data_IF_825239422934
#
_entry.id   IF_825239422934
#
_cell.length_a   1.000
_cell.length_b   1.000
_cell.length_c   1.000
_cell.angle_alpha   90.00
_cell.angle_beta   90.00
_cell.angle_gamma   90.00
#
_symmetry.space_group_name_H-M   'P 1'
#
loop_
_entity.id
_entity.type
_entity.pdbx_description
1 polymer ?
#
# COMPACT_ATOMS: atom_id res chain seq x y z
N UNK A 1 -8.77 -16.60 -33.99
CA UNK A 1 -7.54 -15.80 -33.24
C UNK A 1 -6.07 -16.48 -33.74
N UNK A 2 -5.34 -15.50 -34.38
CA UNK A 2 -3.85 -15.73 -34.56
C UNK A 2 -3.11 -16.02 -33.04
N UNK A 3 -2.08 -17.30 -33.40
CA UNK A 3 -1.16 -17.41 -32.34
C UNK A 3 -0.46 -16.21 -31.99
N UNK A 4 -0.42 -14.68 -32.65
CA UNK A 4 0.42 -13.72 -32.80
C UNK A 4 -0.32 -13.24 -31.44
N UNK A 5 -1.62 -12.93 -31.20
CA UNK A 5 -2.69 -11.93 -30.78
C UNK A 5 -2.69 -12.66 -29.32
N UNK A 6 -2.58 -13.72 -28.95
CA UNK A 6 -2.45 -15.08 -27.99
C UNK A 6 -1.13 -14.64 -27.03
N UNK A 7 -0.18 -14.28 -27.79
CA UNK A 7 1.06 -14.11 -27.15
C UNK A 7 1.13 -12.28 -26.59
N UNK A 8 0.58 -10.94 -27.46
CA UNK A 8 0.79 -10.36 -27.22
C UNK A 8 -0.28 -9.72 -26.06
N UNK A 9 -1.33 -10.49 -26.21
CA UNK A 9 -2.22 -10.80 -24.73
C UNK A 9 -1.51 -11.16 -23.40
N UNK A 10 -0.90 -12.12 -23.32
CA UNK A 10 -0.26 -12.40 -22.26
C UNK A 10 1.04 -11.64 -21.69
N UNK A 11 1.85 -11.09 -22.50
CA UNK A 11 2.94 -9.96 -22.48
C UNK A 11 2.09 -8.73 -21.53
N UNK A 12 0.93 -8.21 -22.25
CA UNK A 12 0.02 -7.48 -21.81
C UNK A 12 -0.28 -7.41 -20.42
N UNK A 13 -1.00 -8.71 -20.13
CA UNK A 13 -1.60 -9.15 -18.79
C UNK A 13 -0.79 -9.02 -17.95
N UNK A 14 0.57 -9.36 -18.02
CA UNK A 14 1.41 -9.90 -16.78
C UNK A 14 1.79 -8.39 -16.19
N UNK A 15 1.08 -8.13 -14.59
CA UNK A 15 1.62 -6.71 -14.04
C UNK A 15 2.89 -6.78 -13.35
N UNK A 16 3.22 -8.17 -13.47
CA UNK A 16 4.62 -8.23 -12.87
C UNK A 16 6.02 -7.23 -14.01
N UNK A 17 5.68 -7.14 -15.10
CA UNK A 17 6.14 -6.74 -16.06
C UNK A 17 6.49 -5.27 -15.94
N UNK A 18 4.71 -4.98 -15.35
CA UNK A 18 4.61 -3.43 -15.87
C UNK A 18 4.96 -2.72 -14.92
N UNK A 19 5.17 -3.72 -13.60
CA UNK A 19 5.81 -3.16 -12.13
C UNK A 19 7.18 -3.48 -11.98
N UNK A 20 8.28 -4.39 -12.61
CA UNK A 20 9.12 -4.54 -12.49
C UNK A 20 10.31 -3.79 -11.65
N UNK A 21 10.32 -2.34 -12.01
CA UNK A 21 11.36 -1.37 -11.57
C UNK A 21 10.54 -1.24 -10.06
N UNK A 22 9.22 -1.79 -9.90
CA UNK A 22 8.65 -1.75 -8.20
C UNK A 22 8.83 -2.28 -7.69
N UNK A 23 8.85 -3.96 -8.01
CA UNK A 23 9.59 -5.17 -7.20
C UNK A 23 11.08 -5.18 -7.08
N UNK A 24 11.70 -4.42 -8.44
CA UNK A 24 12.96 -4.15 -8.10
C UNK A 24 13.69 -3.19 -6.79
N UNK A 25 12.58 -2.02 -6.29
CA UNK A 25 12.95 -1.34 -4.92
C UNK A 25 12.90 -2.38 -4.27
N UNK A 26 11.46 -3.12 -4.02
CA UNK A 26 10.80 -3.83 -3.18
C UNK A 26 12.01 -4.95 -2.77
N UNK A 27 12.43 -5.70 -3.83
CA UNK A 27 13.96 -6.85 -3.52
C UNK A 27 14.85 -6.00 -2.79
N UNK A 28 15.39 -4.56 -3.63
CA UNK A 28 16.53 -3.68 -2.81
C UNK A 28 16.49 -3.65 -0.97
N UNK A 29 15.23 -3.23 -0.49
CA UNK A 29 14.86 -3.39 0.54
C UNK A 29 14.46 -4.68 1.28
N UNK A 30 14.98 -5.57 1.01
CA UNK A 30 14.21 -6.99 1.73
C UNK A 30 13.00 -7.27 1.77
N UNK A 31 12.06 -6.82 0.95
CA UNK A 31 10.75 -6.80 1.12
C UNK A 31 10.18 -8.06 0.38
N UNK A 32 10.87 -8.22 -0.89
CA UNK A 32 10.18 -8.78 -1.96
C UNK A 32 11.44 -10.10 -2.05
N UNK A 33 11.15 -11.24 -2.23
CA UNK A 33 11.78 -12.40 -2.78
C UNK A 33 11.31 -13.16 -3.72
N UNK A 34 12.00 -13.01 -4.97
CA UNK A 34 11.18 -13.64 -6.05
C UNK A 34 11.22 -15.34 -6.02
N UNK A 35 9.77 -15.49 -6.41
CA UNK A 35 9.46 -16.93 -6.48
C UNK A 35 10.26 -17.91 -7.73
N UNK A 36 10.72 -19.00 -7.40
CA UNK A 36 10.23 -19.93 -8.37
C UNK A 36 9.53 -19.70 -9.76
N UNK A 37 10.04 -18.87 -10.18
CA UNK A 37 9.30 -19.05 -11.89
C UNK A 37 9.69 -20.37 -12.51
N UNK A 38 8.32 -21.00 -12.89
CA UNK A 38 8.21 -22.00 -13.08
C UNK A 38 8.21 -22.15 -14.60
N UNK A 39 9.69 -21.77 -14.91
CA UNK A 39 10.04 -21.71 -16.64
C UNK A 39 8.66 -22.29 -17.19
N UNK A 40 7.90 -21.30 -18.26
CA UNK A 40 7.03 -21.70 -18.89
C UNK A 40 7.70 -23.11 -19.94
N UNK A 41 6.66 -23.88 -19.95
CA UNK A 41 6.85 -24.89 -20.79
C UNK A 41 7.33 -25.12 -22.15
N UNK A 42 7.50 -23.82 -22.34
CA UNK A 42 7.98 -23.30 -23.72
C UNK A 42 10.03 -22.72 -23.30
N UNK A 43 10.29 -22.06 -22.26
CA UNK A 43 11.80 -22.06 -21.77
C UNK A 43 12.49 -23.51 -21.67
N UNK A 44 11.55 -24.31 -21.31
CA UNK A 44 11.92 -25.96 -21.44
C UNK A 44 12.32 -26.38 -22.40
N UNK A 45 11.79 -25.97 -23.16
CA UNK A 45 11.96 -26.71 -24.47
C UNK A 45 13.71 -26.50 -25.63
N UNK A 46 13.71 -25.06 -25.62
CA UNK A 46 15.08 -24.34 -26.08
C UNK A 46 16.32 -24.80 -24.92
N UNK A 47 16.49 -25.05 -23.77
CA UNK A 47 17.48 -25.71 -23.37
C UNK A 47 18.55 -26.77 -23.60
N UNK A 48 18.27 -26.84 -24.37
CA UNK A 48 19.13 -28.48 -24.42
C UNK A 48 19.62 -29.23 -23.69
N UNK A 49 20.42 -28.58 -22.73
CA UNK A 49 21.73 -29.21 -22.40
C UNK A 49 21.24 -29.09 -20.92
N UNK A 50 21.39 -30.42 -20.35
CA UNK A 50 20.99 -31.20 -19.29
C UNK A 50 21.52 -30.32 -18.04
N UNK A 51 22.93 -30.44 -18.33
CA UNK A 51 24.18 -29.33 -17.54
C UNK A 51 23.78 -28.04 -17.32
N UNK A 52 23.34 -27.30 -18.19
CA UNK A 52 23.01 -25.93 -17.67
C UNK A 52 21.87 -25.62 -17.03
N UNK A 53 20.87 -26.99 -17.57
CA UNK A 53 19.34 -26.91 -16.38
C UNK A 53 20.37 -26.62 -14.55
N UNK A 54 20.85 -27.74 -14.35
CA UNK A 54 21.71 -28.22 -13.36
C UNK A 54 22.52 -27.10 -12.35
N UNK A 55 23.30 -26.42 -13.73
CA UNK A 55 24.01 -25.40 -12.88
C UNK A 55 23.04 -24.30 -13.00
N UNK A 56 22.00 -23.87 -13.28
CA UNK A 56 21.08 -22.31 -13.61
C UNK A 56 20.40 -22.89 -12.60
N UNK A 57 19.83 -24.21 -12.19
CA UNK A 57 18.98 -24.84 -10.67
C UNK A 57 19.62 -24.32 -9.81
N UNK A 58 20.55 -24.55 -9.66
CA UNK A 58 22.08 -24.31 -8.17
C UNK A 58 22.14 -23.20 -7.84
N UNK A 59 22.19 -22.12 -8.74
CA UNK A 59 22.63 -20.84 -8.86
C UNK A 59 21.45 -19.99 -8.22
N UNK A 60 20.05 -20.41 -9.17
CA UNK A 60 18.92 -19.95 -8.36
C UNK A 60 18.32 -20.14 -7.07
N UNK A 61 18.82 -21.55 -6.91
CA UNK A 61 18.74 -21.83 -5.51
C UNK A 61 19.46 -21.03 -4.38
N UNK A 62 20.83 -21.13 -4.73
CA UNK A 62 21.75 -20.77 -3.65
C UNK A 62 21.46 -18.84 -4.01
N UNK A 63 21.08 -18.18 -4.99
CA UNK A 63 20.62 -16.42 -4.83
C UNK A 63 19.47 -16.76 -3.95
N UNK A 64 18.36 -17.30 -4.29
CA UNK A 64 17.29 -17.30 -3.24
C UNK A 64 17.43 -17.65 -2.12
N UNK A 65 18.25 -18.25 -1.42
CA UNK A 65 18.78 -19.03 -0.21
C UNK A 65 19.57 -17.27 0.79
N UNK A 66 20.13 -16.62 -0.09
CA UNK A 66 20.61 -15.21 -0.03
C UNK A 66 19.82 -14.58 0.08
N UNK A 67 19.00 -14.42 -0.94
CA UNK A 67 17.71 -13.21 -0.51
C UNK A 67 16.72 -13.51 0.65
N UNK A 68 16.51 -14.70 0.78
CA UNK A 68 15.71 -15.09 2.07
C UNK A 68 16.37 -14.47 3.44
N UNK A 69 17.75 -14.95 3.51
CA UNK A 69 18.19 -15.13 4.68
C UNK A 69 18.61 -13.22 4.74
N UNK A 70 18.83 -12.33 3.80
CA UNK A 70 18.84 -10.82 3.66
C UNK A 70 17.35 -10.42 4.28
N UNK A 71 16.14 -10.83 3.74
CA UNK A 71 15.37 -10.20 3.95
C UNK A 71 14.92 -10.88 5.49
N UNK A 72 15.56 -11.75 5.92
CA UNK A 72 15.28 -12.01 7.36
C UNK A 72 15.98 -10.91 8.04
N UNK A 73 17.65 -10.50 8.13
CA UNK A 73 18.19 -10.13 8.62
C UNK A 73 17.96 -8.76 8.31
N UNK A 74 17.26 -8.37 7.63
CA UNK A 74 16.94 -6.84 7.43
C UNK A 74 15.54 -6.47 8.19
N UNK A 75 14.59 -7.14 8.42
CA UNK A 75 13.51 -7.73 8.92
C UNK A 75 14.41 -7.73 10.94
N UNK A 76 14.94 -8.70 11.00
CA UNK A 76 15.65 -8.02 12.26
C UNK A 76 16.43 -7.06 13.06
N UNK A 77 16.99 -6.28 11.85
CA UNK A 77 17.23 -5.24 12.06
C UNK A 77 16.43 -3.87 12.64
N UNK A 78 15.17 -3.97 11.48
CA UNK A 78 14.01 -2.98 12.35
C UNK A 78 13.22 -3.53 13.49
N UNK A 79 13.84 -4.41 13.73
CA UNK A 79 12.87 -4.94 15.18
C UNK A 79 14.12 -4.66 16.34
N UNK A 80 15.72 -4.44 16.23
CA UNK A 80 16.39 -4.51 16.74
C UNK A 80 16.57 -3.11 16.98
N UNK A 81 16.00 -1.82 16.09
CA UNK A 81 16.02 -0.69 16.06
C UNK A 81 14.82 -0.27 16.93
N UNK A 82 13.73 -0.54 17.10
CA UNK A 82 12.64 -1.23 18.13
C UNK A 82 13.41 -1.16 19.22
N UNK A 83 14.06 -2.36 20.11
CA UNK A 83 14.10 -2.71 20.90
C UNK A 83 15.52 -1.76 21.49
N UNK A 84 16.07 -1.06 20.13
CA UNK A 84 16.96 0.31 21.43
C UNK A 84 15.82 1.47 21.29
N UNK A 85 15.15 1.84 21.13
CA UNK A 85 14.25 2.45 21.05
C UNK A 85 13.51 2.46 22.57
N UNK A 86 13.39 1.10 23.10
CA UNK A 86 12.95 0.45 24.27
C UNK A 86 14.09 0.50 25.66
N UNK A 87 15.10 0.23 24.80
CA UNK A 87 16.07 0.42 25.38
C UNK A 87 16.78 1.96 26.37
N UNK A 88 16.37 3.09 24.96
CA UNK A 88 16.59 4.30 24.94
C UNK A 88 15.48 4.97 26.43
N UNK A 89 14.35 4.67 26.03
CA UNK A 89 13.61 4.99 27.20
C UNK A 89 13.96 5.10 28.97
N UNK A 90 14.69 3.32 29.08
CA UNK A 90 14.86 2.38 30.54
C UNK A 90 16.23 3.08 31.03
N UNK A 91 17.36 3.34 29.70
CA UNK A 91 18.81 2.93 29.97
C UNK A 91 19.52 4.33 28.63
N UNK A 92 18.92 5.07 28.26
CA UNK A 92 18.99 6.19 28.01
C UNK A 92 20.22 7.54 28.60
N UNK A 93 20.43 8.31 28.01
CA UNK A 93 20.98 8.72 29.63
C UNK A 93 19.88 10.19 30.40
N UNK A 94 18.90 9.76 30.18
CA UNK A 94 17.68 10.55 30.75
C UNK A 94 17.84 10.57 32.26
N UNK A 95 18.44 10.13 32.86
CA UNK A 95 18.82 10.36 34.17
C UNK A 95 19.15 11.98 34.24
N UNK A 96 19.53 12.39 33.18
CA UNK A 96 20.21 13.77 33.26
C UNK A 96 19.41 14.94 32.81
N UNK A 97 18.97 14.72 32.20
CA UNK A 97 17.67 16.08 31.08
C UNK A 97 16.22 15.52 31.22
N UNK A 98 15.09 16.70 32.11
CA UNK A 98 13.67 15.91 32.08
C UNK A 98 13.68 16.94 30.46
N UNK A 99 12.65 16.63 29.95
CA UNK A 99 12.30 17.08 28.42
C UNK A 99 12.48 16.31 27.04
N UNK A 100 13.67 15.53 27.16
CA UNK A 100 13.38 14.85 25.61
C UNK A 100 12.33 13.31 25.66
N UNK A 101 11.80 12.79 26.38
CA UNK A 101 10.97 11.82 27.14
C UNK A 101 10.00 11.84 25.51
N UNK A 102 9.10 12.50 24.99
CA UNK A 102 8.33 12.79 24.03
C UNK A 102 8.77 12.46 23.22
N UNK A 103 10.18 12.87 22.78
CA UNK A 103 10.95 12.85 21.38
C UNK A 103 11.02 11.00 21.13
N UNK A 104 11.44 10.32 21.87
CA UNK A 104 11.97 9.48 22.58
C UNK A 104 10.78 8.07 21.95
N UNK A 105 8.97 8.55 22.58
CA UNK A 105 8.12 8.07 22.50
C UNK A 105 7.53 7.92 20.63
N UNK A 106 8.29 9.42 20.93
CA UNK A 106 7.72 9.35 19.14
C UNK A 106 8.82 8.79 18.20
N UNK A 107 10.07 8.63 18.22
CA UNK A 107 10.75 7.77 17.48
C UNK A 107 10.75 6.51 18.04
N UNK A 108 10.27 6.02 18.97
CA UNK A 108 9.86 4.38 18.81
C UNK A 108 8.61 4.08 18.50
N UNK A 109 7.49 4.68 18.37
CA UNK A 109 6.48 4.76 17.68
C UNK A 109 6.56 4.57 15.90
N UNK A 110 7.47 6.01 15.54
CA UNK A 110 7.67 5.62 14.18
C UNK A 110 8.31 3.80 13.47
N UNK A 111 9.73 4.28 14.84
CA UNK A 111 10.37 2.98 14.60
C UNK A 111 9.35 1.34 14.64
N UNK A 112 8.67 1.31 15.78
CA UNK A 112 7.58 0.61 15.94
C UNK A 112 6.75 0.48 14.21
N UNK A 113 5.79 1.29 14.00
CA UNK A 113 5.66 1.61 12.83
C UNK A 113 5.87 0.97 11.19
N UNK A 114 7.68 1.11 11.52
CA UNK A 114 7.97 0.97 10.19
C UNK A 114 8.16 -0.71 10.32
N UNK A 115 8.54 -1.23 11.35
CA UNK A 115 9.13 -2.14 11.57
C UNK A 115 8.05 -3.55 11.70
N UNK A 116 6.45 -2.82 11.83
CA UNK A 116 5.06 -3.95 12.01
C UNK A 116 4.54 -3.63 10.13
N UNK A 117 4.76 -2.42 9.79
CA UNK A 117 4.27 -2.44 8.27
C UNK A 117 4.91 -3.39 7.44
N UNK A 118 6.75 -3.55 7.86
CA UNK A 118 8.16 -3.95 7.11
C UNK A 118 7.51 -5.86 7.37
N UNK A 119 7.09 -6.09 8.76
CA UNK A 119 6.87 -7.60 9.07
C UNK A 119 5.51 -7.86 8.12
N UNK A 120 4.77 -6.95 8.20
CA UNK A 120 3.18 -7.22 7.31
C UNK A 120 3.56 -7.32 5.82
N UNK A 121 4.52 -6.89 4.99
CA UNK A 121 4.72 -6.32 3.62
C UNK A 121 5.60 -8.16 3.63
N UNK A 122 6.43 -8.30 4.08
CA UNK A 122 7.58 -9.56 4.44
C UNK A 122 6.90 -10.48 4.46
N UNK A 123 5.53 -10.75 5.43
CA UNK A 123 4.34 -11.48 5.23
C UNK A 123 3.73 -11.94 4.26
N UNK A 124 3.10 -10.68 3.76
CA UNK A 124 2.63 -10.84 2.21
C UNK A 124 3.28 -11.07 1.15
N UNK A 125 4.56 -11.01 1.09
CA UNK A 125 5.52 -11.79 -0.48
C UNK A 125 6.34 -13.35 0.42
N UNK A 126 6.14 -13.24 1.42
CA UNK A 126 6.83 -14.87 2.32
C UNK A 126 6.07 -15.70 2.40
N UNK A 127 4.59 -15.41 3.03
CA UNK A 127 3.60 -16.38 2.73
C UNK A 127 3.59 -16.97 1.08
N UNK A 128 3.58 -18.16 0.68
CA UNK A 128 4.30 -18.29 -1.21
C UNK A 128 2.56 -18.03 -1.91
N UNK A 129 2.01 -17.50 -1.47
CA UNK A 129 0.48 -17.89 -2.01
C UNK A 129 -0.41 -16.41 -2.09
N UNK A 130 -0.51 -15.55 -0.94
CA UNK A 130 -1.39 -14.60 -0.68
C UNK A 130 -1.16 -13.35 -1.68
N UNK A 131 -0.51 -12.96 -2.19
CA UNK A 131 -0.34 -11.44 -3.14
C UNK A 131 -0.03 -12.22 -4.60
N UNK A 132 0.86 -12.98 -4.67
CA UNK A 132 1.31 -13.73 -5.39
C UNK A 132 0.17 -13.92 -6.14
N UNK A 133 -0.98 -15.08 -5.04
CA UNK A 133 -2.38 -15.59 -5.81
C UNK A 133 -3.41 -14.09 -6.62
N UNK A 134 -2.95 -12.79 -5.75
CA UNK A 134 -3.38 -12.00 -6.46
C UNK A 134 -2.80 -11.47 -8.04
N UNK A 135 -1.57 -11.43 -8.45
CA UNK A 135 -0.94 -11.47 -9.33
C UNK A 135 -1.45 -12.64 -10.90
N UNK A 136 -1.66 -13.48 -10.14
CA UNK A 136 -1.76 -14.65 -10.76
C UNK A 136 -3.46 -14.70 -11.32
N UNK A 137 -4.17 -14.19 -10.33
CA UNK A 137 -5.57 -14.35 -10.82
C UNK A 137 -5.58 -12.90 -11.33
N UNK A 138 -4.93 -11.92 -11.59
CA UNK A 138 -4.89 -10.76 -11.99
C UNK A 138 -5.12 -10.61 -13.76
N UNK A 139 -3.64 -11.30 -13.70
CA UNK A 139 -2.95 -12.35 -15.08
C UNK A 139 -4.25 -12.92 -15.64
N UNK A 140 -4.64 -13.88 -15.08
CA UNK A 140 -5.81 -14.82 -15.55
C UNK A 140 -7.04 -14.08 -16.37
N UNK A 141 -7.32 -13.07 -15.33
CA UNK A 141 -8.38 -12.53 -15.35
C UNK A 141 -8.37 -11.53 -17.00
N UNK A 142 -6.80 -10.79 -16.62
CA UNK A 142 -6.79 -10.14 -18.20
C UNK A 142 -6.66 -10.90 -19.04
N UNK A 143 -5.87 -11.81 -19.39
CA UNK A 143 -6.30 -12.65 -20.55
C UNK A 143 -7.53 -13.09 -20.95
N UNK A 144 -8.12 -13.44 -19.74
CA UNK A 144 -9.75 -13.65 -19.79
C UNK A 144 -10.41 -12.66 -20.54
N UNK A 145 -10.40 -11.58 -19.87
CA UNK A 145 -11.03 -10.10 -20.67
C UNK A 145 -10.60 -9.69 -22.13
N UNK A 146 -9.30 -9.91 -22.60
CA UNK A 146 -8.97 -9.86 -23.54
C UNK A 146 -9.37 -10.90 -24.82
N UNK A 147 -9.66 -12.06 -24.19
CA UNK A 147 -10.16 -13.01 -25.30
C UNK A 147 -12.26 -13.13 -25.58
N UNK A 148 -12.95 -12.40 -24.34
CA UNK A 148 -14.21 -11.98 -24.22
C UNK A 148 -14.43 -10.54 -24.86
N UNK A 149 -13.42 -9.79 -25.58
CA UNK A 149 -13.65 -8.84 -26.60
C UNK A 149 -13.81 -7.41 -25.54
N UNK A 150 -13.52 -7.46 -24.23
CA UNK A 150 -13.21 -6.02 -23.58
C UNK A 150 -12.73 -5.31 -24.26
N UNK A 151 -12.63 -4.15 -24.81
CA UNK A 151 -12.04 -3.25 -25.73
C UNK A 151 -11.35 -2.28 -24.40
N UNK A 152 -10.20 -1.84 -24.62
CA UNK A 152 -9.65 -0.70 -23.72
C UNK A 152 -8.62 -1.57 -22.51
N UNK A 153 -8.51 -2.82 -22.58
CA UNK A 153 -7.63 -3.09 -21.53
C UNK A 153 -6.29 -2.33 -21.43
N UNK A 154 -5.46 -2.00 -22.52
CA UNK A 154 -4.33 -1.47 -23.01
C UNK A 154 -4.27 0.02 -21.85
N UNK A 155 -5.97 0.29 -22.08
CA UNK A 155 -5.68 2.10 -21.70
C UNK A 155 -5.68 1.74 -19.99
N UNK A 156 -6.08 0.67 -19.47
CA UNK A 156 -6.18 0.41 -17.81
C UNK A 156 -4.57 0.39 -17.61
N UNK A 157 -3.73 -0.89 -18.06
CA UNK A 157 -2.56 -1.13 -18.19
C UNK A 157 -1.21 0.83 -18.63
N UNK A 158 -1.71 1.08 -19.18
CA UNK A 158 -1.20 2.46 -19.51
C UNK A 158 -1.31 3.40 -17.77
N UNK A 159 -2.45 3.79 -17.46
CA UNK A 159 -3.03 4.38 -16.44
C UNK A 159 -2.29 4.00 -14.98
N UNK A 160 -2.41 2.55 -14.78
CA UNK A 160 -1.29 1.47 -13.87
C UNK A 160 0.02 2.14 -13.76
N UNK A 161 0.47 1.99 -15.15
CA UNK A 161 2.08 2.51 -15.22
C UNK A 161 2.68 3.94 -15.26
N UNK A 162 1.46 5.07 -15.73
CA UNK A 162 1.47 6.56 -15.17
C UNK A 162 1.30 6.58 -13.52
N UNK A 163 0.27 5.70 -12.91
CA UNK A 163 0.10 5.80 -11.65
C UNK A 163 1.11 5.60 -10.94
N UNK A 164 1.99 4.69 -11.01
CA UNK A 164 2.90 3.54 -10.40
C UNK A 164 4.25 4.48 -10.56
N UNK A 165 4.77 5.36 -12.20
CA UNK A 165 5.94 6.00 -11.84
C UNK A 165 5.83 7.58 -11.04
N UNK A 166 4.09 8.10 -10.73
CA UNK A 166 4.27 9.06 -10.09
C UNK A 166 4.26 8.68 -8.92
N UNK A 167 3.52 7.80 -8.45
CA UNK A 167 3.81 6.98 -6.96
C UNK A 167 5.65 6.95 -7.16
N UNK A 168 6.41 6.34 -7.46
CA UNK A 168 7.77 6.29 -6.92
C UNK A 168 8.39 7.67 -7.30
N UNK A 169 8.26 8.70 -7.54
CA UNK A 169 8.81 10.06 -7.75
C UNK A 169 8.16 10.77 -6.43
N UNK A 170 7.05 10.63 -6.12
CA UNK A 170 6.54 10.80 -4.46
C UNK A 170 7.33 10.53 -3.61
N UNK A 171 7.42 8.89 -3.68
CA UNK A 171 8.43 8.24 -2.69
C UNK A 171 9.82 8.77 -2.54
N UNK A 172 10.59 8.92 -3.76
CA UNK A 172 11.87 9.73 -4.18
C UNK A 172 11.91 11.63 -3.13
N UNK A 173 10.79 11.69 -3.24
CA UNK A 173 10.51 13.22 -2.78
C UNK A 173 10.77 13.20 -1.35
N UNK A 174 9.69 12.40 -1.07
CA UNK A 174 8.96 12.50 0.73
C UNK A 174 10.34 11.62 1.42
N UNK A 175 10.65 10.57 1.15
CA UNK A 175 12.68 10.37 1.68
C UNK A 175 13.17 10.96 1.52
N UNK A 176 13.48 11.94 0.23
CA UNK A 176 14.55 13.03 0.52
C UNK A 176 14.34 14.17 1.14
N UNK A 177 13.57 14.22 1.08
CA UNK A 177 13.28 15.94 2.07
C UNK A 177 13.38 15.39 3.55
N UNK A 178 13.14 14.03 4.10
CA UNK A 178 13.05 13.61 5.02
C UNK A 178 14.72 13.75 5.37
N UNK A 179 15.69 12.97 4.87
CA UNK A 179 17.04 12.83 4.66
C UNK A 179 17.53 14.26 4.87
N UNK A 180 16.81 15.54 3.74
CA UNK A 180 17.51 16.70 3.99
C UNK A 180 17.49 17.12 5.51
N UNK A 181 16.20 16.71 6.34
CA UNK A 181 15.98 17.73 7.23
C UNK A 181 16.63 17.35 8.61
N UNK A 182 16.77 15.29 8.57
CA UNK A 182 17.62 15.03 9.20
C UNK A 182 18.99 15.06 9.14
N UNK A 183 19.70 15.42 7.77
CA UNK A 183 21.17 15.55 8.22
C UNK A 183 21.58 16.72 8.31
N UNK A 184 20.64 17.52 7.80
CA UNK A 184 20.27 19.14 8.17
C UNK A 184 20.68 19.58 9.74
N UNK A 185 19.24 18.89 10.23
CA UNK A 185 19.54 19.01 11.77
C UNK A 185 20.69 18.43 12.63
N UNK A 186 21.31 17.16 11.54
CA UNK A 186 22.66 16.46 12.27
C UNK A 186 23.70 16.93 12.13
N UNK A 187 24.37 18.02 11.04
CA UNK A 187 25.40 18.53 10.53
C UNK A 187 25.47 19.63 10.53
N UNK A 188 24.39 20.48 10.68
CA UNK A 188 24.02 22.12 11.03
C UNK A 188 23.08 22.56 12.45
N UNK A 189 23.56 22.04 13.67
CA UNK A 189 22.66 22.06 14.51
C UNK A 189 22.72 23.37 15.09
N UNK A 190 21.81 24.08 15.48
CA UNK A 190 21.09 24.65 16.63
C UNK A 190 20.85 23.34 17.65
N UNK A 191 21.33 24.74 18.99
CA UNK A 191 21.45 23.53 20.44
C UNK A 191 20.39 22.74 20.45
N UNK A 192 19.22 23.46 20.16
CA UNK A 192 18.09 22.41 20.17
C UNK A 192 17.84 21.59 18.89
N UNK A 193 18.19 20.96 18.08
CA UNK A 193 18.33 20.51 16.97
C UNK A 193 19.63 19.10 17.21
N UNK A 194 20.32 19.54 17.90
CA UNK A 194 21.40 18.81 18.41
C UNK A 194 20.94 17.75 19.05
N UNK A 195 19.96 18.61 20.63
CA UNK A 195 18.77 17.30 21.40
C UNK A 195 18.18 16.49 20.43
N UNK A 196 17.70 16.73 19.43
CA UNK A 196 16.82 15.73 19.07
C UNK A 196 17.22 14.50 18.31
N UNK A 197 18.63 15.05 17.77
CA UNK A 197 19.59 14.17 17.01
C UNK A 197 20.35 13.29 17.88
N UNK A 198 20.84 13.69 19.05
CA UNK A 198 21.19 13.21 20.33
C UNK A 198 20.15 11.90 20.48
N UNK A 199 18.70 12.09 20.66
CA UNK A 199 17.55 11.46 20.99
C UNK A 199 17.47 10.35 20.37
N UNK A 200 17.56 10.48 18.96
CA UNK A 200 17.71 9.75 18.24
C UNK A 200 19.08 8.62 17.98
N UNK A 201 20.10 8.97 18.82
CA UNK A 201 21.13 7.74 18.54
C UNK A 201 20.80 7.27 20.13
N UNK A 202 20.81 7.72 21.01
CA UNK A 202 20.14 7.08 22.21
C UNK A 202 19.91 5.41 22.10
N UNK A 203 20.21 4.52 23.20
CA UNK A 203 21.80 4.92 23.98
C UNK A 203 22.89 4.85 23.26
N UNK A 204 22.81 4.71 22.38
CA UNK A 204 24.36 5.07 21.27
C UNK A 204 25.71 5.93 21.85
N UNK A 205 26.66 5.93 22.02
CA UNK A 205 27.96 7.20 22.38
C UNK A 205 27.36 8.09 20.83
N UNK A 206 27.49 9.39 21.38
CA UNK A 206 27.17 10.20 20.53
C UNK A 206 28.27 10.89 19.43
N UNK A 207 28.64 9.62 19.10
CA UNK A 207 30.17 10.03 18.02
C UNK A 207 28.81 10.01 16.44
N UNK A 208 30.08 11.22 16.00
CA UNK A 208 29.24 11.80 14.27
C UNK A 208 29.40 10.33 13.48
N UNK A 209 29.72 9.18 13.70
CA UNK A 209 29.58 7.87 12.79
C UNK A 209 28.44 7.14 14.09
N UNK A 210 28.07 7.19 14.97
CA UNK A 210 26.97 6.38 15.29
C UNK A 210 25.72 7.33 14.63
N UNK A 211 25.74 8.77 14.66
CA UNK A 211 24.91 9.58 13.89
C UNK A 211 24.62 9.42 12.60
N UNK A 212 25.51 9.44 11.74
CA UNK A 212 25.24 8.60 10.01
C UNK A 212 24.68 7.38 10.21
N UNK A 213 25.23 6.31 10.83
CA UNK A 213 24.75 4.71 10.89
C UNK A 213 23.40 4.83 11.41
N UNK A 214 22.88 5.56 12.31
CA UNK A 214 21.70 5.85 12.89
C UNK A 214 20.31 6.53 11.35
N UNK A 215 21.44 7.67 11.55
CA UNK A 215 20.40 8.49 9.92
C UNK A 215 20.08 6.92 8.75
N UNK A 216 21.25 6.39 8.38
CA UNK A 216 21.41 5.37 7.38
C UNK A 216 20.09 4.32 7.82
N UNK A 217 19.99 3.72 9.03
CA UNK A 217 19.19 3.05 9.07
C UNK A 217 18.22 3.20 9.32
N UNK A 218 17.98 4.61 9.65
CA UNK A 218 16.39 5.34 9.41
C UNK A 218 15.34 5.55 7.88
N UNK A 219 17.01 5.61 7.27
CA UNK A 219 16.08 5.87 5.40
C UNK A 219 15.95 4.29 5.22
N UNK A 220 16.46 3.55 5.84
CA UNK A 220 16.20 1.74 5.43
C UNK A 220 14.85 1.36 5.39
N UNK A 221 13.92 2.05 6.88
CA UNK A 221 12.66 1.49 7.13
C UNK A 221 11.92 2.72 6.62
N UNK A 222 12.31 3.69 6.55
CA UNK A 222 11.37 5.01 5.74
C UNK A 222 10.87 4.47 4.50
N UNK A 223 11.80 4.08 3.62
CA UNK A 223 11.18 3.52 2.01
C UNK A 223 10.45 2.19 2.06
N UNK A 224 10.55 1.38 3.04
CA UNK A 224 9.39 0.38 3.19
C UNK A 224 8.09 1.20 3.68
N UNK A 225 7.72 1.95 4.63
CA UNK A 225 6.98 3.07 4.97
C UNK A 225 6.01 3.53 3.87
N UNK A 226 6.89 3.91 2.87
CA UNK A 226 6.36 4.37 1.61
C UNK A 226 5.85 3.62 0.54
N UNK A 227 6.44 2.49 0.51
CA UNK A 227 6.37 1.39 -0.48
C UNK A 227 4.86 0.83 -0.14
N UNK A 228 4.87 0.80 1.49
CA UNK A 228 3.42 0.23 1.81
C UNK A 228 2.36 0.89 1.43
N UNK A 229 2.32 2.19 1.10
CA UNK A 229 1.29 3.16 1.06
C UNK A 229 1.26 2.99 -0.78
N UNK A 230 2.34 3.09 -1.43
CA UNK A 230 1.96 2.97 -3.20
C UNK A 230 1.58 1.83 -3.54
N UNK A 231 1.97 0.42 -2.92
CA UNK A 231 1.49 -1.00 -2.97
C UNK A 231 0.14 -0.53 -3.00
N UNK A 232 -0.55 -0.07 -1.90
CA UNK A 232 -1.71 -0.22 -1.64
C UNK A 232 -2.15 1.11 -2.65
N UNK A 233 -2.03 2.15 -3.10
CA UNK A 233 -2.92 2.91 -4.02
C UNK A 233 -2.40 2.33 -5.33
N UNK A 234 -1.52 1.77 -5.58
CA UNK A 234 -1.59 1.12 -6.97
C UNK A 234 -2.41 -0.01 -7.10
N UNK A 235 -2.60 -1.56 -6.46
CA UNK A 235 -3.19 -2.42 -6.19
C UNK A 235 -5.12 -1.92 -5.99
N UNK A 236 -5.47 -0.76 -5.25
CA UNK A 236 -7.21 -0.28 -5.65
C UNK A 236 -7.19 0.78 -6.59
N UNK A 237 -6.24 1.88 -6.84
CA UNK A 237 -6.47 2.09 -8.51
C UNK A 237 -6.76 1.30 -9.17
N UNK A 238 -5.67 -0.18 -9.66
CA UNK A 238 -5.69 -0.70 -10.42
C UNK A 238 -7.28 -1.62 -10.60
N UNK A 239 -7.69 -2.10 -9.24
CA UNK A 239 -8.82 -2.49 -9.15
C UNK A 239 -10.56 -1.74 -8.95
N UNK A 240 -10.19 0.22 -8.92
CA UNK A 240 -11.04 0.62 -9.55
C UNK A 240 -11.00 0.95 -11.13
N UNK A 241 -10.01 1.08 -11.84
CA UNK A 241 -10.61 1.11 -13.02
C UNK A 241 -10.49 -0.03 -13.78
N UNK A 242 -10.75 -1.60 -13.69
CA UNK A 242 -11.46 -2.72 -13.63
C UNK A 242 -13.25 -2.34 -13.37
N UNK A 243 -13.08 -2.19 -11.98
CA UNK A 243 -14.80 -1.51 -11.94
C UNK A 243 -15.20 -0.48 -12.55
N UNK A 244 -14.89 0.52 -12.78
CA UNK A 244 -14.68 1.70 -13.92
C UNK A 244 -15.34 0.89 -15.89
N UNK A 245 -14.23 0.24 -16.03
CA UNK A 245 -14.18 -0.44 -17.72
C UNK A 245 -15.47 -1.22 -17.11
N UNK A 246 -15.78 -2.06 -16.57
CA UNK A 246 -17.20 -2.90 -16.22
C UNK A 246 -18.12 -2.00 -16.35
N UNK A 247 -18.75 -0.91 -15.70
CA UNK A 247 -19.73 -0.23 -15.42
C UNK A 247 -19.95 0.57 -17.08
N UNK A 248 -19.00 1.13 -17.64
CA UNK A 248 -19.17 1.39 -18.66
C UNK A 248 -19.71 0.87 -19.60
N UNK A 249 -18.72 -0.60 -19.46
CA UNK A 249 -19.20 -1.72 -20.77
C UNK A 249 -20.96 -1.86 -20.11
N UNK A 250 -21.47 -2.41 -19.25
CA UNK A 250 -22.65 -2.44 -19.11
C UNK A 250 -23.53 -0.97 -19.49
N UNK A 251 -23.63 0.41 -18.85
CA UNK A 251 -23.78 1.15 -20.15
C UNK A 251 -24.29 1.23 -21.27
N UNK A 252 -23.55 0.61 -22.32
CA UNK A 252 -23.22 0.87 -23.16
C UNK A 252 -24.05 -0.46 -23.77
N UNK A 253 -23.80 -1.69 -23.09
CA UNK A 253 -25.01 -2.05 -23.73
C UNK A 253 -26.22 -1.88 -23.33
N UNK A 254 -26.51 -1.63 -21.87
CA UNK A 254 -28.22 -1.12 -21.92
C UNK A 254 -28.54 -0.13 -22.79
N UNK A 255 -27.40 0.61 -23.54
CA UNK A 255 -27.94 1.66 -24.68
C UNK A 255 -28.20 1.25 -26.12
N UNK A 256 -27.35 -0.04 -26.47
CA UNK A 256 -27.53 -0.54 -27.59
C UNK A 256 -28.97 -1.60 -27.39
N UNK A 257 -28.93 -2.25 -26.35
CA UNK A 257 -30.41 -2.70 -26.37
C UNK A 257 -31.49 -2.53 -24.96
N UNK A 258 -31.93 -1.28 -25.52
CA UNK A 258 -32.84 -0.42 -24.38
C UNK A 258 -34.57 -1.35 -24.50
N UNK A 259 -34.66 -2.25 -25.42
CA UNK A 259 -36.44 -2.99 -24.99
C UNK A 259 -36.03 -4.51 -24.76
N UNK A 260 -34.70 -5.18 -24.57
CA UNK A 260 -34.45 -6.74 -24.15
C UNK A 260 -32.85 -6.72 -23.58
N UNK A 261 -33.56 -7.98 -22.61
CA UNK A 261 -32.68 -8.51 -22.03
C UNK A 261 -31.18 -8.80 -22.77
N UNK A 262 -29.91 -8.05 -21.92
CA UNK A 262 -28.85 -8.36 -22.65
C UNK A 262 -28.55 -9.82 -22.06
N UNK A 263 -27.99 -11.02 -23.05
CA UNK A 263 -27.58 -11.84 -23.28
C UNK A 263 -26.00 -11.98 -22.52
N UNK A 264 -25.73 -10.94 -22.51
CA UNK A 264 -24.40 -10.73 -22.07
C UNK A 264 -24.05 -10.39 -20.59
N UNK A 265 -25.20 -9.87 -20.09
CA UNK A 265 -25.48 -9.26 -18.31
C UNK A 265 -24.59 -10.68 -17.66
N UNK A 266 -25.18 -12.07 -17.96
CA UNK A 266 -24.70 -12.80 -16.99
C UNK A 266 -23.26 -12.83 -17.07
N UNK A 267 -22.47 -12.42 -18.05
CA UNK A 267 -20.81 -12.54 -18.62
C UNK A 267 -20.70 -11.12 -17.51
N UNK A 268 -20.94 -10.28 -17.25
CA UNK A 268 -21.11 -8.80 -16.35
C UNK A 268 -20.92 -9.37 -15.24
N UNK A 269 -22.46 -10.22 -14.53
CA UNK A 269 -21.98 -10.93 -13.60
C UNK A 269 -21.03 -11.33 -13.02
N UNK A 270 -20.54 -12.40 -13.31
CA UNK A 270 -19.17 -13.11 -13.37
C UNK A 270 -18.07 -12.10 -13.45
N UNK A 271 -17.66 -11.42 -14.40
CA UNK A 271 -17.11 -10.53 -14.63
C UNK A 271 -16.96 -9.42 -12.57
N UNK A 272 -18.16 -8.89 -11.96
CA UNK A 272 -17.97 -8.38 -11.32
C UNK A 272 -18.05 -9.32 -10.11
N UNK A 273 -18.54 -10.43 -10.16
CA UNK A 273 -18.04 -11.38 -9.06
C UNK A 273 -16.50 -12.03 -8.86
N UNK A 274 -16.03 -12.30 -10.15
CA UNK A 274 -14.51 -11.72 -10.06
C UNK A 274 -14.00 -11.36 -9.60
N UNK A 275 -14.19 -9.85 -9.64
CA UNK A 275 -13.65 -8.39 -9.26
C UNK A 275 -13.83 -8.53 -7.73
N UNK A 276 -14.58 -8.39 -6.96
CA UNK A 276 -15.05 -8.55 -5.88
C UNK A 276 -14.15 -10.22 -5.40
N UNK A 277 -13.83 -11.11 -5.59
CA UNK A 277 -13.00 -12.28 -5.43
C UNK A 277 -11.66 -11.18 -5.19
N UNK A 278 -11.31 -11.11 -5.94
CA UNK A 278 -9.57 -10.14 -6.16
C UNK A 278 -9.78 -9.23 -5.30
N UNK A 279 -10.92 -8.38 -5.15
CA UNK A 279 -10.77 -7.35 -4.01
C UNK A 279 -10.61 -8.40 -2.58
N UNK A 280 -11.36 -9.49 -2.11
CA UNK A 280 -11.14 -9.51 -0.85
C UNK A 280 -10.04 -10.73 -0.67
N UNK A 281 -9.26 -11.28 -1.49
CA UNK A 281 -8.21 -11.67 -1.44
C UNK A 281 -6.78 -10.28 -1.23
N UNK A 282 -7.05 -9.32 -1.69
CA UNK A 282 -5.93 -7.96 -1.46
C UNK A 282 -6.78 -7.40 -0.10
N UNK A 283 -7.87 -7.17 -0.03
CA UNK A 283 -8.47 -7.03 1.82
C UNK A 283 -7.27 -7.93 2.30
N UNK A 284 -7.72 -9.28 2.73
CA UNK A 284 -7.11 -9.77 3.39
C UNK A 284 -5.53 -9.74 3.94
N UNK A 285 -5.09 -9.01 2.63
CA UNK A 285 -3.36 -8.74 3.07
C UNK A 285 -3.46 -7.28 3.99
N UNK A 286 -4.22 -6.51 3.37
CA UNK A 286 -4.08 -4.98 3.34
C UNK A 286 -4.69 -4.45 4.71
N UNK A 287 -5.78 -5.58 5.32
CA UNK A 287 -6.00 -5.04 6.33
C UNK A 287 -5.81 -4.63 7.34
N UNK A 288 -4.88 -5.39 7.44
CA UNK A 288 -3.56 -5.17 8.82
C UNK A 288 -2.78 -4.17 8.16
N UNK A 289 -2.44 -3.87 7.28
CA UNK A 289 -1.46 -2.97 7.27
C UNK A 289 -2.27 -1.25 7.35
N UNK A 290 -3.47 -1.38 7.32
CA UNK A 290 -4.59 -0.18 7.40
C UNK A 290 -4.94 -0.35 8.69
N UNK A 291 -4.84 -1.22 9.73
CA UNK A 291 -4.84 -1.15 11.12
C UNK A 291 -3.52 -0.30 11.79
N UNK A 292 -2.71 -0.97 11.66
CA UNK A 292 -1.62 -0.22 11.63
C UNK A 292 -1.19 0.86 11.43
N UNK A 293 -1.80 1.55 10.40
CA UNK A 293 -1.68 2.53 9.92
C UNK A 293 -2.75 3.81 10.09
N UNK A 294 -4.04 3.17 10.72
CA UNK A 294 -4.82 4.07 11.43
C UNK A 294 -4.67 4.17 12.59
N UNK A 295 -4.20 3.18 13.81
CA UNK A 295 -3.74 3.28 15.08
C UNK A 295 -2.91 3.47 15.45
N UNK A 296 -1.38 3.44 14.59
CA UNK A 296 -0.49 4.62 15.07
C UNK A 296 0.27 5.62 14.25
N UNK A 297 -0.51 5.92 13.00
CA UNK A 297 -0.33 7.34 12.59
C UNK A 297 -1.83 7.95 13.17
N UNK A 298 -2.85 7.76 13.69
CA UNK A 298 -3.33 8.70 14.47
C UNK A 298 -2.72 8.84 15.82
N UNK A 299 -2.45 7.94 16.53
CA UNK A 299 -1.47 8.31 17.53
C UNK A 299 -0.15 9.01 17.56
N UNK A 300 0.52 8.98 16.46
CA UNK A 300 1.38 9.47 16.58
C UNK A 300 1.72 11.06 15.88
N UNK A 301 0.29 11.40 15.42
CA UNK A 301 -0.03 12.48 14.65
C UNK A 301 -0.45 13.31 15.84
N UNK A 302 -1.70 12.73 16.86
CA UNK A 302 -1.55 13.31 18.10
C UNK A 302 -0.63 13.62 18.56
N UNK A 303 0.11 13.02 19.36
CA UNK A 303 0.79 12.99 20.24
C UNK A 303 2.54 13.81 19.33
N UNK A 304 2.61 13.85 18.12
CA UNK A 304 3.57 15.12 17.31
C UNK A 304 2.78 16.97 17.77
N UNK A 305 1.59 16.34 17.42
CA UNK A 305 0.92 17.59 17.62
C UNK A 305 1.11 18.58 18.72
N UNK A 306 0.83 17.22 19.88
CA UNK A 306 0.77 17.92 20.99
C UNK A 306 1.89 18.68 21.34
N UNK A 307 3.07 17.74 20.87
CA UNK A 307 4.64 18.56 21.59
C UNK A 307 4.96 19.95 20.38
N UNK A 308 4.40 19.99 19.37
CA UNK A 308 4.34 20.97 18.38
C UNK A 308 3.85 22.50 19.30
N UNK A 309 2.28 22.16 19.15
CA UNK A 309 1.41 23.19 20.31
C UNK A 309 1.88 23.76 21.93
N UNK A 310 2.16 22.87 22.38
CA UNK A 310 2.30 22.67 23.93
C UNK A 310 4.00 21.99 23.97
N UNK A 311 5.23 21.59 23.49
CA UNK A 311 6.07 21.35 24.02
C UNK A 311 7.28 22.59 23.90
N UNK A 312 7.86 22.89 25.13
CA UNK A 312 9.16 23.52 25.14
C UNK A 312 10.10 23.89 23.98
N UNK A 313 9.47 23.66 22.39
CA UNK A 313 9.98 24.12 21.50
C UNK A 313 10.58 25.30 20.59
N UNK A 314 11.39 25.71 21.66
CA UNK A 314 12.10 27.49 21.09
C UNK A 314 12.47 27.55 19.87
N UNK A 315 12.80 26.02 18.98
CA UNK A 315 13.53 26.50 17.97
C UNK A 315 12.51 26.05 16.81
N UNK A 316 12.10 27.19 16.04
CA UNK A 316 11.63 26.72 14.44
C UNK A 316 12.33 25.52 13.70
N UNK A 317 13.17 25.07 13.54
CA UNK A 317 13.55 23.82 12.85
C UNK A 317 12.84 22.65 13.53
N UNK A 318 12.65 22.02 15.21
CA UNK A 318 11.91 21.35 15.76
C UNK A 318 10.57 21.38 15.31
N UNK A 319 10.06 22.82 15.36
CA UNK A 319 8.68 22.89 15.37
C UNK A 319 8.25 22.51 13.72
N UNK A 320 9.18 22.77 12.69
CA UNK A 320 9.12 22.65 11.11
C UNK A 320 9.51 20.89 10.87
N UNK A 321 10.38 20.33 11.78
CA UNK A 321 10.93 18.88 11.40
C UNK A 321 9.27 17.62 12.37
N UNK A 322 8.83 18.41 13.17
CA UNK A 322 7.88 17.64 13.32
C UNK A 322 6.31 18.03 12.40
N UNK A 323 5.95 19.29 12.65
CA UNK A 323 5.19 19.15 11.75
C UNK A 323 5.18 18.91 9.93
N UNK A 324 6.26 18.63 9.99
CA UNK A 324 6.57 17.75 8.24
C UNK A 324 5.47 16.15 9.12
N UNK A 325 6.51 15.83 9.71
CA UNK A 325 6.42 14.52 10.29
C UNK A 325 4.41 14.52 10.54
N UNK A 326 3.60 15.16 11.13
CA UNK A 326 1.99 15.47 11.41
C UNK A 326 1.68 15.34 9.78
N UNK A 327 2.53 16.13 8.98
CA UNK A 327 1.71 16.50 7.65
C UNK A 327 1.88 14.75 7.48
N UNK A 328 2.42 14.21 6.94
CA UNK A 328 3.22 12.77 6.22
C UNK A 328 2.49 11.85 7.06
N UNK A 329 2.00 11.63 8.21
CA UNK A 329 1.25 10.76 9.06
C UNK A 329 -0.42 11.14 8.78
N UNK A 330 -0.91 12.41 9.02
CA UNK A 330 -2.16 12.49 8.26
C UNK A 330 -2.22 12.04 6.92
N UNK A 331 -1.33 12.42 6.14
CA UNK A 331 -1.64 12.45 4.87
C UNK A 331 -1.32 10.66 4.21
N UNK A 332 -0.62 9.89 5.02
CA UNK A 332 -0.67 8.70 4.83
C UNK A 332 -1.75 8.57 4.88
N UNK A 333 -2.50 8.05 6.41
CA UNK A 333 -4.38 7.83 6.67
C UNK A 333 -5.02 8.43 5.36
N UNK A 334 -5.15 9.54 5.33
CA UNK A 334 -5.50 10.65 4.42
C UNK A 334 -6.09 9.43 2.74
N UNK A 335 -4.34 9.25 2.12
CA UNK A 335 -4.30 8.65 0.67
C UNK A 335 -5.00 7.73 0.63
N UNK A 336 -4.51 6.56 1.76
CA UNK A 336 -5.03 5.21 2.04
C UNK A 336 -6.15 5.05 2.30
N UNK A 337 -7.20 5.87 2.88
CA UNK A 337 -8.91 6.07 3.21
C UNK A 337 -9.65 6.16 1.91
N UNK A 338 -8.76 7.55 1.07
CA UNK A 338 -9.75 8.19 0.09
C UNK A 338 -8.97 7.24 -1.13
N UNK A 339 -8.52 6.40 -1.33
CA UNK A 339 -8.10 5.11 -2.41
C UNK A 339 -9.12 4.33 -2.06
N UNK A 340 -9.27 3.77 -0.70
CA UNK A 340 -10.03 2.37 0.01
C UNK A 340 -11.94 3.29 -0.27
N UNK A 341 -12.29 4.20 0.58
CA UNK A 341 -13.93 4.72 -0.70
C UNK A 341 -13.88 4.95 -1.72
N UNK A 342 -12.78 5.22 -2.92
CA UNK A 342 -13.43 5.30 -4.04
C UNK A 342 -13.14 3.97 -4.66
N UNK A 343 -12.66 3.14 -3.87
CA UNK A 343 -12.52 1.68 -4.86
C UNK A 343 -14.06 1.18 -4.38
N UNK A 344 -14.31 1.14 -3.39
CA UNK A 344 -15.75 0.97 -2.37
C UNK A 344 -16.86 1.54 -3.48
N UNK A 345 -17.02 2.90 -3.84
CA UNK A 345 -17.75 3.67 -4.66
C UNK A 345 -18.04 2.87 -6.11
N UNK A 346 -16.59 2.82 -6.44
CA UNK A 346 -16.55 2.45 -7.67
C UNK A 346 -16.86 0.56 -8.27
N UNK A 347 -17.13 -0.01 -6.77
CA UNK A 347 -17.77 -1.43 -6.99
C UNK A 347 -19.27 -1.31 -7.21
N UNK A 348 -19.86 -0.12 -6.31
CA UNK A 348 -21.21 0.93 -6.55
C UNK A 348 -21.61 0.94 -7.54
N UNK A 349 -20.51 1.48 -8.67
CA UNK A 349 -20.92 2.51 -9.72
C UNK A 349 -22.24 1.39 -10.63
N UNK A 350 -21.92 0.23 -10.73
CA UNK A 350 -22.91 -0.48 -11.49
C UNK A 350 -24.44 -0.43 -11.02
N UNK A 351 -24.55 -0.52 -9.67
CA UNK A 351 -25.66 -0.46 -9.30
C UNK A 351 -27.09 0.69 -9.94
N UNK A 352 -26.62 2.09 -10.30
CA UNK A 352 -27.39 2.99 -10.62
C UNK A 352 -27.70 2.71 -12.49
N UNK A 353 -27.28 1.92 -12.79
CA UNK A 353 -26.69 1.60 -13.95
C UNK A 353 -27.81 0.25 -14.43
N UNK A 354 -27.70 -0.64 -13.72
CA UNK A 354 -28.49 -1.69 -13.59
C UNK A 354 -30.09 -1.42 -13.27
N UNK A 355 -30.51 -0.33 -12.43
CA UNK A 355 -31.83 0.09 -11.94
C UNK A 355 -32.91 1.12 -13.32
N UNK A 356 -31.98 1.31 -14.30
CA UNK A 356 -31.98 2.10 -15.63
C UNK A 356 -32.52 0.87 -16.67
N UNK A 357 -31.72 -0.32 -16.27
CA UNK A 357 -32.52 -1.32 -17.42
C UNK A 357 -33.82 -1.52 -17.61
N UNK A 358 -34.57 -1.21 -18.60
CA UNK A 358 -36.06 -1.55 -18.68
C UNK A 358 -36.73 -3.00 -19.17
N UNK A 359 -37.08 -2.83 -17.34
CA UNK A 359 -37.74 -4.49 -17.31
C UNK A 359 -39.13 -4.78 -17.90
N UNK A 360 -39.75 -3.73 -18.42
CA UNK A 360 -40.92 -3.36 -19.19
C UNK A 360 -41.65 -5.10 -19.83
N UNK A 361 -40.54 -5.54 -20.76
CA UNK A 361 -40.72 -6.74 -21.88
C UNK A 361 -40.29 -7.72 -21.41
N UNK A 362 -39.32 -8.07 -20.52
CA UNK A 362 -38.58 -8.95 -19.75
C UNK A 362 -39.52 -10.38 -19.46
N UNK A 363 -38.54 -11.34 -19.65
CA UNK A 363 -39.38 -12.81 -19.09
C UNK A 363 -39.48 -12.88 -17.62
N UNK A 364 -39.91 -13.56 -16.88
CA UNK A 364 -40.17 -13.97 -16.10
C UNK A 364 -38.88 -14.53 -15.34
N UNK A 365 -38.24 -15.44 -15.65
CA UNK A 365 -36.80 -15.94 -15.71
C UNK A 365 -35.76 -14.88 -15.40
N UNK A 366 -35.26 -14.16 -16.96
CA UNK A 366 -34.41 -13.16 -16.82
C UNK A 366 -34.86 -12.13 -15.69
N UNK A 367 -36.13 -11.56 -15.06
CA UNK A 367 -36.32 -10.60 -14.18
C UNK A 367 -35.93 -11.43 -12.74
N UNK A 368 -36.04 -12.60 -12.39
CA UNK A 368 -35.50 -13.05 -11.41
C UNK A 368 -33.55 -13.13 -11.15
N UNK A 369 -33.14 -13.41 -12.57
CA UNK A 369 -31.89 -13.26 -12.36
C UNK A 369 -30.97 -11.80 -12.69
N UNK A 370 -31.71 -10.68 -12.76
CA UNK A 370 -31.48 -9.07 -12.40
C UNK A 370 -31.76 -8.98 -10.98
N UNK A 371 -32.79 -9.58 -10.11
CA UNK A 371 -33.16 -9.37 -8.85
C UNK A 371 -31.92 -9.72 -7.92
N UNK A 372 -31.32 -11.22 -8.56
CA UNK A 372 -30.59 -11.98 -8.17
C UNK A 372 -29.32 -11.20 -8.08
N UNK A 373 -28.79 -10.13 -9.00
CA UNK A 373 -27.60 -9.72 -9.38
C UNK A 373 -27.69 -8.40 -8.93
N UNK A 374 -28.62 -7.67 -8.20
CA UNK A 374 -28.76 -6.43 -7.56
C UNK A 374 -28.94 -6.81 -6.51
N UNK A 375 -29.35 -7.59 -5.86
CA UNK A 375 -29.09 -8.25 -4.39
C UNK A 375 -27.66 -7.93 -4.18
N UNK A 376 -26.94 -9.65 -4.76
CA UNK A 376 -25.39 -9.72 -5.01
C UNK A 376 -24.28 -8.75 -5.05
N UNK A 377 -25.08 -7.45 -5.69
CA UNK A 377 -24.12 -6.21 -5.87
C UNK A 377 -24.48 -5.28 -4.54
N UNK A 378 -25.62 -5.45 -4.15
CA UNK A 378 -26.12 -4.78 -2.91
C UNK A 378 -25.48 -4.83 -1.85
N UNK A 379 -25.95 -6.18 -1.37
CA UNK A 379 -25.19 -7.38 0.07
C UNK A 379 -23.62 -7.36 -0.53
N UNK A 380 -22.79 -7.27 -1.42
CA UNK A 380 -21.48 -7.16 -1.03
C UNK A 380 -20.58 -6.31 -0.64
N UNK A 381 -20.38 -6.19 0.09
CA UNK A 381 -19.50 -5.53 1.17
C UNK A 381 -17.96 -5.64 0.52
N UNK A 382 -18.46 -4.58 -0.80
CA UNK A 382 -16.74 -4.95 -1.50
C UNK A 382 -15.57 -3.59 -1.08
N UNK A 383 -14.89 -3.76 -0.57
CA UNK A 383 -14.01 -2.87 -0.29
C UNK A 383 -12.80 -3.28 0.82
N UNK A 384 -12.30 -2.44 1.29
CA UNK A 384 -10.98 -2.65 2.01
C UNK A 384 -11.49 -2.19 3.61
N UNK A 385 -11.37 -3.20 4.62
CA UNK A 385 -11.72 -3.09 5.42
C UNK A 385 -10.24 -2.58 6.37
N UNK A 386 -10.65 -2.20 8.06
CA UNK A 386 -9.29 -1.97 9.25
C UNK A 386 -9.92 -3.41 9.91
N UNK A 387 -8.79 -4.35 10.10
CA UNK A 387 -8.77 -5.12 10.54
C UNK A 387 -10.19 -6.01 10.99
N UNK A 388 -11.12 -6.01 9.93
CA UNK A 388 -12.22 -6.77 9.51
C UNK A 388 -13.07 -5.73 10.75
N UNK A 389 -12.64 -4.39 11.60
CA UNK A 389 -13.95 -3.95 12.26
C UNK A 389 -14.65 -2.96 11.72
N UNK A 390 -14.42 -2.50 10.71
CA UNK A 390 -14.69 -1.69 9.69
C UNK A 390 -14.36 -1.46 8.11
N UNK A 391 -15.75 -0.98 7.56
CA UNK A 391 -15.30 -0.79 5.89
C UNK A 391 -14.57 0.62 6.03
N UNK A 392 -13.60 1.00 4.85
CA UNK A 392 -13.25 2.47 4.68
C UNK A 392 -14.21 2.81 3.80
N UNK A 393 -15.19 3.88 4.03
CA UNK A 393 -16.07 4.36 3.32
C UNK A 393 -15.71 6.15 3.66
N UNK A 394 -16.53 6.35 2.81
CA UNK A 394 -16.28 8.29 2.46
C UNK A 394 -16.47 9.16 4.42
N UNK A 395 -17.75 8.24 4.80
CA UNK A 395 -17.92 8.80 6.39
C UNK A 395 -16.95 8.26 7.68
N UNK A 396 -16.10 7.62 7.04
CA UNK A 396 -14.80 7.08 7.64
C UNK A 396 -13.90 8.35 8.02
N UNK A 397 -13.57 9.04 6.66
CA UNK A 397 -12.56 10.13 6.13
C UNK A 397 -13.43 11.16 7.35
N UNK A 398 -14.02 11.78 7.40
CA UNK A 398 -15.17 12.42 7.88
C UNK A 398 -15.18 12.40 9.33
N UNK A 399 -15.10 11.23 9.52
CA UNK A 399 -14.98 10.75 11.35
C UNK A 399 -13.55 11.39 11.85
N UNK A 400 -12.35 10.73 10.91
CA UNK A 400 -11.29 11.05 11.35
C UNK A 400 -10.98 12.20 11.07
N UNK A 401 -11.03 12.99 10.31
CA UNK A 401 -11.36 14.29 10.12
C UNK A 401 -11.37 15.27 11.17
N UNK A 402 -12.72 15.17 11.36
CA UNK A 402 -13.53 15.69 12.53
C UNK A 402 -12.95 15.18 14.04
N UNK A 403 -12.30 14.11 14.44
CA UNK A 403 -11.63 13.77 15.41
C UNK A 403 -10.31 14.60 15.33
N UNK A 404 -9.11 14.41 14.41
CA UNK A 404 -7.81 15.10 14.59
C UNK A 404 -8.46 16.63 14.55
N UNK A 405 -9.47 16.88 13.75
CA UNK A 405 -9.55 18.97 13.97
C UNK A 405 -10.15 19.24 15.56
N UNK A 406 -10.89 18.23 16.10
CA UNK A 406 -11.69 18.64 17.25
C UNK A 406 -10.77 18.58 18.17
N UNK A 407 -9.73 18.00 18.55
CA UNK A 407 -8.37 17.53 19.30
C UNK A 407 -7.70 18.56 19.05
N UNK A 408 -7.05 19.16 17.79
CA UNK A 408 -5.84 19.76 17.97
C UNK A 408 -6.89 21.23 18.53
N UNK A 409 -8.06 21.54 17.56
CA UNK A 409 -8.71 22.96 18.36
C UNK A 409 -8.45 23.11 20.27
N UNK A 410 -8.91 21.76 20.29
CA UNK A 410 -9.04 21.42 22.54
C UNK A 410 -7.52 21.91 22.37
N UNK A 411 -6.80 21.44 22.07
CA UNK A 411 -5.13 21.55 22.59
C UNK A 411 -4.81 22.96 22.49
N UNK A 412 -5.18 23.60 21.04
CA UNK A 412 -5.11 25.37 21.08
C UNK A 412 -5.75 25.92 22.30
N UNK A 413 -7.17 25.66 22.18
CA UNK A 413 -7.47 26.76 23.42
C UNK A 413 -6.91 26.74 24.71
N UNK A 414 -6.87 25.10 25.18
CA UNK A 414 -6.36 25.44 26.35
C UNK A 414 -4.86 25.57 26.36
N UNK A 415 -4.32 25.86 25.68
CA UNK A 415 -2.70 26.65 25.08
C UNK A 415 -2.54 28.21 25.29
N UNK A 416 -3.92 29.19 25.30
CA UNK A 416 -3.92 30.43 24.94
C UNK A 416 -4.59 30.91 26.36
N UNK A 417 -4.69 30.25 27.36
CA UNK A 417 -4.78 30.44 28.56
C UNK A 417 -3.58 30.22 29.53
#
# INVERSE_FOLDING_TARGET
MNSQDTNTAFTMGDLRKTLRCFFFVMKLFGIFADRKENLTPVDKFETKSLLVRIILSVRSNSCRNISRIYNILFLLCAWLVVIRYIAAIFYGYPRLVPGLLPYRLLSLGYSLQSALELSIMARMFRSTDRFHKFLDKWQSFTVWAITNGCPNQQSVHLKIRRTYLILLVIVFIVVGVSMSLFFGTALYPSQDGQAVVDTIVDPLERTIINKIITGAMLMLFEVPWCISVALFVLTSKALSYQFQMLAKRLTCIIEQNPNSYPKELEKLRLVHLKLCEMVEIVNNDFKHLLSVAYVLNIFLTMFAGYNVFKGQNDSVSNIVFMLFWVICNISKVLILSLNAAHLHEKSLELLPVLFHANVKDIQLEESKQLDMFFQKVQSANVGFTVADFMLVRRETILTFGGFLLTYFFVIIQFNVS
#
